data_IF_190942352994
#
_entry.id   IF_190942352994
#
_cell.length_a   1.000
_cell.length_b   1.000
_cell.length_c   1.000
_cell.angle_alpha   90.00
_cell.angle_beta   90.00
_cell.angle_gamma   90.00
#
_symmetry.space_group_name_H-M   'P 1'
#
loop_
_entity.id
_entity.type
_entity.pdbx_description
1 polymer ?
#
# COMPACT_ATOMS: atom_id res chain seq x y z
N UNK A 1 -4.48 4.22 0.95
CA UNK A 1 -4.25 5.36 0.90
C UNK A 1 -5.19 6.73 0.50
N UNK A 2 -5.83 6.31 -0.46
CA UNK A 2 -6.65 7.61 -0.52
C UNK A 2 -7.64 8.31 0.65
N UNK A 3 -8.42 7.30 1.38
CA UNK A 3 -9.34 7.84 2.49
C UNK A 3 -8.47 8.51 3.70
N UNK A 4 -7.10 7.87 3.73
CA UNK A 4 -5.97 7.95 4.66
C UNK A 4 -6.04 9.54 4.53
N UNK A 5 -5.20 9.73 3.26
CA UNK A 5 -4.73 10.68 2.78
C UNK A 5 -5.41 11.89 3.07
N UNK A 6 -6.84 12.03 2.37
CA UNK A 6 -8.10 13.00 2.21
C UNK A 6 -8.05 13.29 3.65
N UNK A 7 -7.95 12.54 4.44
CA UNK A 7 -8.57 12.33 6.32
C UNK A 7 -7.41 13.47 7.07
N UNK A 8 -6.35 13.15 6.51
CA UNK A 8 -4.85 13.69 6.60
C UNK A 8 -4.94 15.54 6.21
N UNK A 9 -5.09 15.32 4.65
CA UNK A 9 -4.92 16.63 4.37
C UNK A 9 -5.28 18.05 4.43
N UNK A 10 -6.70 18.40 5.05
CA UNK A 10 -6.83 19.40 5.97
C UNK A 10 -6.51 19.77 7.11
N UNK A 11 -5.92 18.54 8.24
CA UNK A 11 -5.24 18.55 9.60
C UNK A 11 -3.63 19.00 9.16
N UNK A 12 -2.83 18.70 8.53
CA UNK A 12 -1.26 18.18 8.23
C UNK A 12 -1.05 19.16 7.29
N UNK A 13 -1.71 18.86 5.85
CA UNK A 13 -0.74 19.74 4.31
C UNK A 13 -1.85 20.83 4.28
N UNK A 14 -1.54 21.81 4.87
CA UNK A 14 -1.62 23.05 4.78
C UNK A 14 -0.57 23.98 5.18
N UNK A 15 -0.64 25.33 4.67
CA UNK A 15 0.15 26.02 4.29
C UNK A 15 1.44 26.37 4.99
N UNK A 16 0.73 26.93 7.03
CA UNK A 16 1.23 27.28 7.81
C UNK A 16 2.09 25.83 8.62
N UNK A 17 1.78 25.04 8.25
CA UNK A 17 2.30 23.49 8.42
C UNK A 17 4.26 23.52 8.03
N UNK A 18 5.23 23.63 8.83
CA UNK A 18 6.51 23.13 9.06
C UNK A 18 7.09 21.92 7.55
N UNK A 19 7.55 22.57 6.50
CA UNK A 19 7.60 21.57 5.35
C UNK A 19 8.06 19.94 5.67
N UNK A 20 8.96 20.01 6.94
CA UNK A 20 9.66 19.08 7.64
C UNK A 20 9.01 17.77 7.82
N UNK A 21 7.43 18.71 8.57
CA UNK A 21 6.74 17.74 9.44
C UNK A 21 6.10 17.54 8.26
N UNK A 22 5.63 17.63 7.07
CA UNK A 22 4.98 17.57 6.02
C UNK A 22 5.60 16.31 5.55
N UNK A 23 6.80 16.35 4.76
CA UNK A 23 7.65 15.05 4.33
C UNK A 23 7.40 13.84 5.58
N UNK A 24 7.72 14.15 6.81
CA UNK A 24 7.78 13.00 7.80
C UNK A 24 6.03 12.71 8.11
N UNK A 25 4.82 13.31 7.77
CA UNK A 25 3.42 12.90 8.01
C UNK A 25 3.42 11.70 6.60
N UNK A 26 3.81 11.98 5.72
CA UNK A 26 3.70 12.08 4.25
C UNK A 26 4.67 10.24 4.04
N UNK A 27 5.77 10.68 4.33
CA UNK A 27 6.41 9.25 4.67
C UNK A 27 6.17 8.07 5.87
N UNK A 28 5.12 8.95 6.62
CA UNK A 28 4.99 7.52 7.68
C UNK A 28 3.62 7.34 7.23
N UNK A 29 3.12 7.99 6.52
CA UNK A 29 1.81 7.52 5.45
C UNK A 29 1.58 6.72 4.43
N UNK A 30 2.70 6.80 3.77
CA UNK A 30 3.73 5.85 2.90
C UNK A 30 3.94 4.57 3.70
N UNK A 31 4.75 4.31 4.28
CA UNK A 31 5.48 3.12 4.84
C UNK A 31 4.30 2.46 5.38
N UNK A 32 2.93 3.03 6.67
CA UNK A 32 2.10 2.55 6.87
C UNK A 32 1.56 1.84 6.35
N UNK A 33 0.66 2.50 4.89
CA UNK A 33 -0.03 1.76 4.17
C UNK A 33 0.69 0.64 3.78
N UNK A 34 1.97 0.84 3.23
CA UNK A 34 2.89 -0.49 2.53
C UNK A 34 2.59 -1.54 3.65
N UNK A 35 3.17 -1.38 5.01
CA UNK A 35 3.30 -2.65 5.94
C UNK A 35 2.01 -3.30 6.05
N UNK A 36 0.94 -2.07 6.40
CA UNK A 36 -0.20 -2.32 6.69
C UNK A 36 -1.30 -3.19 5.81
N UNK A 37 -0.57 -2.94 4.29
CA UNK A 37 -0.95 -4.25 3.66
C UNK A 37 -0.89 -5.89 3.94
N UNK A 38 -0.05 -5.55 4.76
CA UNK A 38 0.45 -7.55 5.26
C UNK A 38 -0.86 -7.72 6.05
N UNK A 39 -1.90 -7.10 6.46
CA UNK A 39 -2.87 -7.73 7.42
C UNK A 39 -3.78 -8.94 7.00
N UNK A 40 -4.00 -8.89 5.66
CA UNK A 40 -4.30 -9.79 4.99
C UNK A 40 -3.93 -10.31 3.53
N UNK A 41 -3.78 -11.36 3.17
CA UNK A 41 -3.86 -12.08 1.34
C UNK A 41 -3.92 -11.18 0.07
N UNK A 42 -4.69 -10.37 0.49
CA UNK A 42 -5.27 -9.59 -0.89
C UNK A 42 -4.72 -8.05 -0.45
N UNK A 43 -4.75 -7.64 0.60
CA UNK A 43 -4.42 -5.99 0.41
C UNK A 43 -3.33 -5.09 -0.19
N UNK A 44 -2.56 -5.76 -0.03
CA UNK A 44 -1.15 -5.83 -1.08
C UNK A 44 -0.76 -6.44 -2.17
N UNK A 45 -0.45 -5.86 -3.21
CA UNK A 45 0.02 -6.11 -4.19
C UNK A 45 1.21 -7.17 -4.21
N UNK A 46 2.67 -6.89 -3.23
CA UNK A 46 3.23 -7.87 -3.24
C UNK A 46 3.15 -9.21 -2.36
N UNK A 47 2.01 -8.86 -1.85
CA UNK A 47 1.66 -10.51 -0.92
C UNK A 47 0.38 -11.06 -1.82
N UNK A 48 -0.09 -10.39 -2.79
CA UNK A 48 -0.89 -11.07 -4.01
C UNK A 48 0.14 -12.20 -4.89
N UNK A 49 1.49 -11.31 -5.48
CA UNK A 49 1.99 -11.68 -6.31
C UNK A 49 2.61 -13.02 -5.78
N UNK A 50 2.49 -13.23 -4.24
CA UNK A 50 3.11 -14.77 -3.78
C UNK A 50 2.14 -15.77 -3.11
N UNK A 51 1.19 -15.03 -2.37
CA UNK A 51 0.18 -15.55 -1.62
C UNK A 51 -0.55 -17.22 -2.49
N UNK A 52 -0.70 -17.16 -3.72
CA UNK A 52 -1.15 -18.44 -4.35
C UNK A 52 0.65 -18.96 -4.19
N UNK A 53 1.77 -18.77 -5.08
CA UNK A 53 2.41 -19.42 -4.97
C UNK A 53 3.36 -20.00 -3.78
N UNK A 54 3.44 -19.55 -2.53
CA UNK A 54 3.43 -20.10 -0.99
C UNK A 54 2.52 -20.61 -0.15
N UNK A 55 0.96 -20.55 -1.00
CA UNK A 55 0.21 -20.82 0.11
C UNK A 55 -0.39 -19.88 1.41
N UNK A 56 0.28 -18.53 1.34
CA UNK A 56 -0.10 -17.64 2.62
C UNK A 56 -1.75 -17.44 2.13
N UNK A 57 -2.58 -17.72 2.87
CA UNK A 57 -3.78 -17.06 3.08
C UNK A 57 -3.92 -16.16 4.07
N UNK A 58 -5.06 -15.21 4.36
CA UNK A 58 -4.95 -14.58 5.27
C UNK A 58 -4.65 -14.47 6.87
N UNK A 59 -5.23 -15.71 6.92
CA UNK A 59 -4.54 -15.93 8.45
C UNK A 59 -3.00 -16.00 9.10
N UNK A 60 -2.48 -16.96 7.72
CA UNK A 60 -0.78 -16.53 7.93
C UNK A 60 -0.49 -15.33 7.61
N UNK A 61 -1.11 -14.53 6.87
CA UNK A 61 -0.59 -12.83 6.99
C UNK A 61 -0.63 -12.49 8.06
N UNK A 62 -2.12 -12.34 8.80
CA UNK A 62 -1.95 -12.03 10.15
C UNK A 62 -1.11 -12.48 11.29
N UNK A 63 -1.05 -13.69 11.17
CA UNK A 63 -0.37 -14.06 12.51
C UNK A 63 0.92 -14.22 12.24
N UNK A 64 1.82 -14.18 11.06
CA UNK A 64 3.34 -13.96 10.61
C UNK A 64 3.58 -12.47 10.43
N UNK A 65 3.11 -11.61 9.86
CA UNK A 65 3.24 -10.36 9.18
C UNK A 65 2.69 -9.21 9.63
N UNK A 66 0.81 -9.97 9.82
CA UNK A 66 0.11 -8.61 10.67
C UNK A 66 0.25 -7.78 11.71
N UNK A 67 0.59 -8.71 12.86
CA UNK A 67 0.32 -8.55 14.16
C UNK A 67 2.00 -7.27 14.22
N UNK A 68 3.12 -7.64 13.64
CA UNK A 68 4.44 -6.87 13.64
C UNK A 68 3.91 -5.80 12.95
N UNK A 69 3.45 -5.63 11.79
CA UNK A 69 3.02 -4.25 11.16
C UNK A 69 2.19 -3.49 12.07
N UNK A 70 1.35 -3.89 12.55
CA UNK A 70 0.02 -3.43 13.18
C UNK A 70 0.87 -2.27 14.37
N UNK A 71 2.15 -3.30 15.18
CA UNK A 71 2.53 -2.88 16.32
C UNK A 71 3.34 -1.75 16.02
N UNK A 72 4.15 -1.77 14.30
CA UNK A 72 4.92 -0.68 13.40
C UNK A 72 3.71 0.42 13.30
N UNK A 73 2.83 0.35 13.13
CA UNK A 73 1.98 1.32 12.19
C UNK A 73 1.77 1.90 13.77
N UNK A 74 1.64 1.80 14.99
CA UNK A 74 1.08 2.05 16.33
C UNK A 74 1.73 3.26 16.26
N UNK A 75 3.10 2.84 16.67
CA UNK A 75 4.34 3.63 16.87
C UNK A 75 5.00 4.75 15.58
N UNK A 76 4.74 4.54 14.33
CA UNK A 76 4.86 5.73 13.62
C UNK A 76 3.94 6.97 13.53
N UNK A 77 2.41 5.64 13.87
CA UNK A 77 1.39 6.62 14.02
C UNK A 77 1.55 7.60 15.37
N UNK A 78 1.65 7.02 16.67
CA UNK A 78 2.05 7.61 17.48
C UNK A 78 3.17 8.89 17.68
N UNK A 79 3.88 8.28 16.93
CA UNK A 79 5.37 9.37 17.09
C UNK A 79 4.99 10.89 15.98
N UNK A 80 4.76 10.46 15.04
CA UNK A 80 4.13 11.90 14.00
C UNK A 80 2.75 12.80 14.51
N UNK A 81 2.11 11.92 15.49
CA UNK A 81 1.23 12.51 16.17
C UNK A 81 2.07 13.49 17.17
N UNK A 82 2.91 13.10 18.14
CA UNK A 82 3.29 13.88 19.14
C UNK A 82 4.35 14.79 18.32
N UNK A 83 4.95 14.82 17.32
CA UNK A 83 5.48 16.18 16.43
C UNK A 83 4.54 16.74 15.82
N UNK A 84 3.91 16.23 15.19
CA UNK A 84 2.45 17.05 14.72
C UNK A 84 2.00 17.91 15.82
N UNK A 85 1.63 17.54 16.86
CA UNK A 85 1.05 18.06 18.27
C UNK A 85 1.03 19.97 18.17
N UNK A 86 2.15 20.33 18.32
CA UNK A 86 2.10 21.72 18.42
C UNK A 86 1.49 22.68 17.68
N UNK A 87 1.15 21.65 15.83
CA UNK A 87 0.77 22.28 14.92
C UNK A 87 -0.33 22.43 14.64
N UNK A 88 -0.87 21.03 15.43
CA UNK A 88 -2.27 20.81 14.96
C UNK A 88 -3.33 21.97 15.39
N UNK A 89 -3.94 22.49 15.24
CA UNK A 89 -5.03 23.48 15.66
C UNK A 89 -6.48 22.86 16.36
N UNK A 90 -6.66 22.91 17.56
CA UNK A 90 -7.84 22.71 17.55
C UNK A 90 -8.81 23.00 17.49
N UNK A 91 -9.84 22.89 16.41
CA UNK A 91 -11.01 23.77 15.78
C UNK A 91 -11.91 23.44 14.72
N UNK A 92 -10.91 22.97 13.35
CA UNK A 92 -11.44 23.56 12.65
C UNK A 92 -11.41 22.97 10.95
N UNK A 93 -10.99 21.38 11.68
CA UNK A 93 -10.91 20.74 9.86
C UNK A 93 -11.82 19.86 9.15
N UNK A 94 -12.45 18.83 10.56
CA UNK A 94 -13.40 18.18 10.77
C UNK A 94 -14.87 18.73 10.47
N UNK A 95 -14.68 20.40 10.69
CA UNK A 95 -16.08 21.38 10.17
C UNK A 95 -16.08 21.60 8.54
N UNK A 96 -15.32 21.44 8.05
CA UNK A 96 -15.29 21.39 6.24
C UNK A 96 -16.42 21.15 5.45
N UNK A 97 -17.04 20.27 6.03
CA UNK A 97 -17.72 19.46 5.49
C UNK A 97 -19.50 18.64 5.72
N UNK A 98 -20.23 19.94 6.36
CA UNK A 98 -21.56 19.58 6.76
C UNK A 98 -22.33 19.53 5.46
N UNK A 99 -22.16 20.01 4.68
CA UNK A 99 -22.17 19.88 2.98
C UNK A 99 -22.67 18.66 2.05
N UNK A 100 -21.93 17.63 2.74
CA UNK A 100 -22.08 16.18 1.98
C UNK A 100 -23.30 15.52 2.60
N UNK A 101 -24.20 15.66 1.53
CA UNK A 101 -25.55 14.72 1.80
C UNK A 101 -25.43 13.07 1.90
N UNK A 102 -25.36 12.80 3.76
CA UNK A 102 -25.26 11.15 3.80
C UNK A 102 -25.98 10.44 3.17
N UNK A 103 -25.08 9.51 2.63
CA UNK A 103 -24.84 8.68 1.89
C UNK A 103 -25.41 7.40 2.30
N UNK A 104 -26.85 6.97 1.43
CA UNK A 104 -27.85 5.93 1.75
C UNK A 104 -27.10 4.75 2.41
N UNK A 105 -27.63 4.65 3.91
CA UNK A 105 -27.12 3.21 4.32
C UNK A 105 -27.01 1.72 3.25
N UNK A 106 -27.87 1.62 3.06
CA UNK A 106 -28.50 0.88 1.67
C UNK A 106 -27.27 0.83 0.41
N UNK A 107 -26.94 1.69 0.20
CA UNK A 107 -25.58 2.21 -0.82
C UNK A 107 -24.31 1.30 -0.26
N UNK A 108 -23.76 1.79 0.89
CA UNK A 108 -23.08 0.99 1.67
C UNK A 108 -23.03 0.23 1.21
N UNK A 109 -23.70 -0.31 2.08
CA UNK A 109 -24.77 -2.18 1.81
C UNK A 109 -24.11 -2.81 0.46
N UNK A 110 -24.80 -2.59 -0.23
CA UNK A 110 -24.48 -2.74 -1.48
C UNK A 110 -23.40 -2.98 -1.67
N UNK A 111 -22.55 -1.96 -1.85
CA UNK A 111 -20.62 -1.85 -2.20
C UNK A 111 -19.90 -3.10 -0.63
N UNK A 112 -20.24 -2.87 -0.34
CA UNK A 112 -19.51 -4.22 0.80
C UNK A 112 -20.00 -5.29 0.67
N UNK A 113 -21.59 -5.27 0.06
CA UNK A 113 -21.43 -6.80 -0.68
C UNK A 113 -21.29 -7.50 -1.81
N UNK A 114 -21.23 -6.48 -2.33
CA UNK A 114 -20.64 -6.56 -3.76
C UNK A 114 -19.08 -7.02 -3.86
N UNK A 115 -18.35 -6.13 -2.70
CA UNK A 115 -16.94 -6.17 -2.31
C UNK A 115 -16.76 -7.52 -1.64
N UNK A 116 -17.50 -8.05 -1.18
CA UNK A 116 -17.45 -9.18 -0.25
C UNK A 116 -17.62 -10.15 -1.22
N UNK A 117 -18.42 -10.54 -1.70
CA UNK A 117 -18.61 -11.75 -3.02
C UNK A 117 -18.06 -11.17 -3.90
N UNK A 118 -17.17 -10.78 -4.90
CA UNK A 118 -16.13 -10.48 -5.25
C UNK A 118 -14.91 -11.09 -4.72
N UNK A 119 -14.99 -10.74 -3.67
CA UNK A 119 -13.45 -11.19 -3.09
C UNK A 119 -13.61 -12.75 -2.36
N UNK A 120 -14.50 -13.15 -1.88
CA UNK A 120 -15.10 -14.50 -1.58
C UNK A 120 -14.91 -15.58 -3.25
N UNK A 121 -15.05 -14.55 -4.66
CA UNK A 121 -15.79 -15.58 -5.76
C UNK A 121 -14.33 -15.45 -6.53
N UNK A 122 -13.22 -14.86 -5.93
CA UNK A 122 -12.24 -14.72 -6.66
C UNK A 122 -11.99 -15.34 -7.80
N UNK A 123 -11.69 -16.91 -7.03
CA UNK A 123 -10.99 -18.08 -7.25
C UNK A 123 -12.56 -18.51 -8.53
N UNK A 124 -13.29 -18.32 -8.92
CA UNK A 124 -14.07 -18.59 -9.80
C UNK A 124 -14.74 -16.91 -11.31
N UNK A 125 -13.62 -17.18 -11.90
CA UNK A 125 -13.55 -15.88 -12.74
C UNK A 125 -15.04 -15.92 -13.90
N UNK A 126 -15.64 -16.55 -13.54
CA UNK A 126 -17.28 -16.16 -14.16
C UNK A 126 -18.17 -15.59 -13.48
N UNK A 127 -18.21 -16.30 -12.32
CA UNK A 127 -18.93 -15.30 -10.84
C UNK A 127 -18.42 -14.33 -10.91
N UNK A 128 -17.23 -14.12 -10.50
CA UNK A 128 -16.32 -12.81 -10.45
C UNK A 128 -16.65 -11.47 -11.60
N UNK A 129 -16.65 -12.09 -12.92
CA UNK A 129 -17.01 -11.13 -13.87
C UNK A 129 -18.23 -11.07 -13.73
N UNK A 130 -19.32 -11.33 -13.84
CA UNK A 130 -20.44 -11.51 -13.55
C UNK A 130 -20.85 -10.68 -12.52
N UNK A 131 -20.86 -10.80 -10.84
CA UNK A 131 -20.52 -9.61 -10.24
C UNK A 131 -20.13 -8.27 -10.30
N UNK A 132 -18.83 -8.10 -11.12
CA UNK A 132 -18.61 -7.27 -11.27
C UNK A 132 -19.10 -6.17 -12.69
N UNK A 133 -19.71 -6.77 -13.62
CA UNK A 133 -20.98 -6.04 -14.57
C UNK A 133 -22.12 -5.70 -13.97
N UNK A 134 -22.59 -6.43 -12.58
CA UNK A 134 -23.86 -6.52 -12.35
C UNK A 134 -23.30 -5.12 -11.40
N UNK A 135 -22.34 -5.10 -11.17
CA UNK A 135 -21.93 -4.27 -10.01
C UNK A 135 -21.62 -2.56 -10.68
N UNK A 136 -21.14 -2.26 -12.25
CA UNK A 136 -20.76 -1.55 -13.53
C UNK A 136 -22.63 -1.10 -13.16
N UNK A 137 -23.33 -2.13 -13.64
CA UNK A 137 -24.92 -1.77 -14.25
C UNK A 137 -25.32 -1.43 -12.71
N UNK A 138 -25.25 -1.53 -11.52
CA UNK A 138 -25.74 -1.05 -10.60
C UNK A 138 -25.29 0.41 -10.64
N UNK A 139 -24.06 0.74 -10.69
CA UNK A 139 -23.65 2.03 -10.48
C UNK A 139 -23.79 2.89 -11.67
N UNK A 140 -24.08 2.41 -12.56
CA UNK A 140 -24.65 3.25 -13.92
C UNK A 140 -25.92 3.37 -13.82
N UNK A 141 -26.88 2.67 -13.37
CA UNK A 141 -28.41 2.50 -12.80
C UNK A 141 -28.86 4.04 -11.84
N UNK A 142 -28.33 3.90 -10.57
CA UNK A 142 -27.92 4.90 -9.90
C UNK A 142 -26.89 5.98 -9.74
N UNK A 143 -26.23 6.32 -10.36
CA UNK A 143 -25.28 7.24 -11.15
C UNK A 143 -25.21 8.20 -10.15
N UNK A 144 -26.67 9.12 -9.30
CA UNK A 144 -26.79 10.45 -8.35
C UNK A 144 -26.22 9.92 -7.36
N UNK A 145 -26.42 8.86 -6.68
CA UNK A 145 -25.38 8.47 -5.62
C UNK A 145 -23.72 8.07 -5.27
N UNK A 146 -23.50 7.92 -6.61
CA UNK A 146 -22.31 7.51 -7.00
C UNK A 146 -21.09 8.25 -7.40
N UNK A 147 -20.15 8.12 -7.23
CA UNK A 147 -18.66 8.57 -7.87
C UNK A 147 -18.51 8.06 -8.51
N UNK A 148 -18.04 8.89 -9.90
CA UNK A 148 -17.41 7.90 -11.42
C UNK A 148 -16.08 6.72 -10.68
N UNK A 149 -16.66 5.89 -11.48
CA UNK A 149 -15.75 4.49 -11.50
C UNK A 149 -14.00 4.63 -12.12
N UNK A 150 -12.88 4.57 -11.22
CA UNK A 150 -11.68 4.39 -11.97
C UNK A 150 -11.45 3.23 -12.59
N UNK A 151 -12.19 2.90 -13.41
CA UNK A 151 -11.98 1.75 -14.40
C UNK A 151 -10.41 1.53 -15.43
N UNK A 152 -10.18 2.77 -15.96
CA UNK A 152 -9.05 2.78 -16.71
C UNK A 152 -7.65 2.58 -15.67
N UNK A 153 -7.26 3.29 -14.39
CA UNK A 153 -6.49 3.52 -13.51
C UNK A 153 -6.37 1.85 -12.81
N UNK A 154 -7.61 1.19 -12.66
CA UNK A 154 -7.71 -0.09 -12.04
C UNK A 154 -7.07 -1.26 -13.45
N UNK A 155 -7.58 -0.55 -14.53
CA UNK A 155 -7.25 -2.04 -15.48
C UNK A 155 -5.59 -1.66 -15.91
N UNK A 156 -4.78 -0.47 -15.55
CA UNK A 156 -3.55 0.12 -16.24
C UNK A 156 -2.96 -0.73 -14.73
N UNK A 157 -3.07 -0.72 -13.94
CA UNK A 157 -2.71 -1.57 -12.62
C UNK A 157 -2.60 -3.29 -13.04
N UNK A 158 -3.89 -3.49 -13.39
CA UNK A 158 -3.77 -4.90 -13.82
C UNK A 158 -3.26 -5.00 -15.38
N UNK A 159 -2.72 -4.82 -16.35
CA UNK A 159 -2.14 -5.02 -17.27
C UNK A 159 -0.27 -4.84 -16.71
N UNK A 160 -0.48 -3.62 -15.77
CA UNK A 160 1.36 -3.46 -15.06
C UNK A 160 1.18 -4.61 -14.62
N UNK A 161 0.57 -5.59 -13.62
CA UNK A 161 1.09 -6.82 -12.55
C UNK A 161 0.75 -7.77 -13.97
N UNK A 162 -0.06 -7.89 -14.94
CA UNK A 162 -0.10 -8.77 -16.21
C UNK A 162 1.21 -9.20 -16.70
N UNK A 163 1.91 -7.58 -17.27
CA UNK A 163 2.88 -7.60 -17.57
C UNK A 163 4.30 -8.01 -16.91
N UNK A 164 4.35 -7.79 -15.60
CA UNK A 164 5.52 -8.31 -14.64
C UNK A 164 5.18 -10.14 -14.82
N UNK A 165 4.03 -10.44 -14.34
CA UNK A 165 3.87 -11.99 -14.59
C UNK A 165 4.54 -12.67 -15.80
N UNK A 166 4.24 -11.95 -17.21
CA UNK A 166 4.05 -12.69 -18.19
C UNK A 166 6.33 -12.06 -18.44
N UNK A 167 6.59 -10.89 -18.41
CA UNK A 167 7.77 -10.56 -18.67
C UNK A 167 8.45 -10.96 -17.56
N UNK A 168 8.46 -11.17 -16.39
CA UNK A 168 9.18 -11.69 -15.50
C UNK A 168 9.12 -12.87 -15.26
N UNK A 169 8.57 -13.48 -15.33
CA UNK A 169 8.80 -14.96 -15.62
C UNK A 169 9.83 -15.51 -16.97
N UNK A 170 10.00 -14.51 -17.48
CA UNK A 170 11.44 -14.81 -18.40
C UNK A 170 12.68 -14.66 -17.65
N UNK A 171 12.44 -13.97 -16.82
CA UNK A 171 13.66 -13.16 -15.53
C UNK A 171 14.90 -14.69 -15.04
N UNK A 172 13.85 -15.39 -14.46
CA UNK A 172 14.47 -16.21 -14.08
C UNK A 172 15.68 -16.70 -14.09
N UNK A 173 16.28 -16.97 -15.43
CA UNK A 173 17.47 -17.86 -15.15
C UNK A 173 18.38 -16.93 -14.80
N UNK A 174 18.44 -15.48 -15.02
CA UNK A 174 20.01 -14.86 -14.28
C UNK A 174 19.21 -14.22 -12.46
N UNK A 175 18.30 -14.51 -12.63
CA UNK A 175 17.35 -14.04 -10.95
C UNK A 175 18.08 -15.08 -10.02
N UNK A 176 17.33 -16.38 -10.35
CA UNK A 176 17.58 -17.95 -9.37
C UNK A 176 19.14 -17.90 -8.61
N UNK A 177 20.71 -18.01 -9.57
CA UNK A 177 21.27 -18.18 -9.17
C UNK A 177 21.83 -16.48 -8.06
N UNK A 178 21.59 -15.60 -8.22
CA UNK A 178 21.38 -15.12 -7.69
C UNK A 178 20.85 -14.84 -5.98
N UNK A 179 19.38 -14.62 -6.27
CA UNK A 179 18.54 -14.54 -5.06
C UNK A 179 18.84 -16.02 -4.32
N UNK A 180 18.93 -17.08 -5.03
CA UNK A 180 18.81 -18.56 -3.97
C UNK A 180 20.04 -18.44 -3.93
N UNK A 181 21.19 -17.72 -3.77
CA UNK A 181 22.80 -17.49 -2.89
C UNK A 181 22.70 -16.45 -1.83
N UNK A 182 21.72 -15.68 -1.67
CA UNK A 182 21.79 -15.31 -0.79
C UNK A 182 21.22 -14.99 0.45
N UNK A 183 21.83 -15.09 1.83
CA UNK A 183 21.34 -14.85 2.93
C UNK A 183 20.13 -14.39 3.14
N UNK A 184 19.49 -15.09 4.13
CA UNK A 184 18.02 -14.27 4.40
C UNK A 184 17.95 -12.77 4.78
N UNK A 185 18.76 -12.42 5.59
CA UNK A 185 19.16 -11.58 6.30
C UNK A 185 19.74 -10.34 5.02
N UNK A 186 20.48 -10.79 4.18
CA UNK A 186 20.75 -9.97 3.19
C UNK A 186 20.01 -9.81 2.17
N UNK A 187 18.89 -10.81 1.86
CA UNK A 187 17.81 -10.72 0.72
C UNK A 187 16.72 -9.76 1.57
N UNK A 188 16.74 -9.82 3.18
CA UNK A 188 15.62 -8.44 3.66
C UNK A 188 16.28 -7.14 3.17
N UNK A 189 17.46 -6.76 3.42
CA UNK A 189 18.11 -5.40 3.43
C UNK A 189 18.55 -4.87 1.77
N UNK A 190 18.76 -5.82 1.10
CA UNK A 190 18.67 -5.88 -0.59
C UNK A 190 17.40 -5.60 -0.55
N UNK A 191 15.88 -6.28 -0.40
CA UNK A 191 14.41 -5.85 -0.79
C UNK A 191 13.95 -4.54 -0.41
N UNK A 192 14.66 -4.27 0.56
CA UNK A 192 14.15 -3.15 1.34
C UNK A 192 14.71 -1.60 0.48
N UNK A 193 15.92 -2.07 0.28
CA UNK A 193 17.09 -0.91 -0.29
C UNK A 193 16.70 -1.06 -1.72
N UNK A 194 16.32 -2.11 -3.02
CA UNK A 194 16.10 -2.43 -3.82
C UNK A 194 14.65 -1.55 -4.30
N UNK A 195 13.62 -2.00 -3.54
CA UNK A 195 12.35 -1.29 -3.20
C UNK A 195 11.72 0.33 -3.43
N UNK A 196 12.84 1.05 -2.73
CA UNK A 196 13.62 2.21 -2.72
C UNK A 196 13.29 2.62 -4.46
N UNK A 197 13.74 2.27 -5.49
CA UNK A 197 13.89 2.29 -6.74
C UNK A 197 13.01 1.49 -7.53
N UNK A 198 12.59 0.63 -7.10
CA UNK A 198 11.56 -0.33 -8.19
C UNK A 198 10.08 -0.62 -7.32
N UNK A 199 9.92 -1.32 -8.13
CA UNK A 199 8.13 -1.37 -7.71
C UNK A 199 8.28 -2.94 -6.23
N UNK A 200 7.73 -2.81 -5.62
CA UNK A 200 7.89 -3.88 -4.37
C UNK A 200 7.28 -5.26 -4.72
N UNK A 201 5.75 -5.21 -5.57
CA UNK A 201 5.21 -6.52 -6.01
C UNK A 201 6.27 -6.65 -7.22
N UNK A 202 6.97 -6.26 -8.03
CA UNK A 202 7.87 -6.77 -9.11
C UNK A 202 8.90 -7.40 -8.32
N UNK A 203 9.27 -6.92 -7.35
CA UNK A 203 10.12 -7.55 -5.96
C UNK A 203 10.15 -8.94 -5.66
N UNK A 204 8.81 -9.08 -4.96
CA UNK A 204 8.13 -10.39 -4.78
C UNK A 204 8.25 -11.24 -5.79
N UNK A 205 7.44 -11.07 -6.31
CA UNK A 205 6.74 -11.56 -7.94
C UNK A 205 8.12 -12.32 -8.76
N UNK A 206 9.26 -11.48 -8.13
CA UNK A 206 10.69 -12.13 -9.05
C UNK A 206 10.92 -13.15 -7.95
N UNK A 207 10.99 -13.11 -6.41
CA UNK A 207 11.42 -13.99 -6.29
C UNK A 207 10.22 -15.03 -5.63
N UNK A 208 9.14 -15.10 -6.15
CA UNK A 208 8.11 -16.20 -6.05
C UNK A 208 8.66 -17.21 -7.27
N UNK A 209 9.86 -16.63 -8.31
CA UNK A 209 10.01 -17.69 -8.90
C UNK A 209 11.30 -18.03 -8.86
N UNK A 210 12.12 -18.28 -7.65
CA UNK A 210 13.15 -18.68 -6.85
C UNK A 210 12.13 -19.99 -6.67
N UNK A 211 12.88 -21.32 -7.11
CA UNK A 211 12.85 -22.55 -7.12
C UNK A 211 13.69 -22.58 -5.63
N UNK A 212 12.72 -23.63 -4.77
CA UNK A 212 13.41 -24.20 -3.21
C UNK A 212 13.81 -23.03 -2.48
N UNK A 213 13.46 -21.83 -2.74
CA UNK A 213 13.44 -20.92 -1.64
C UNK A 213 13.47 -20.93 0.23
N UNK A 214 13.76 -20.70 1.03
CA UNK A 214 13.68 -20.97 2.38
C UNK A 214 12.36 -20.42 2.27
N UNK A 215 11.53 -20.84 3.60
CA UNK A 215 10.27 -20.34 4.42
C UNK A 215 10.72 -18.59 4.71
N UNK A 216 12.12 -18.77 5.43
CA UNK A 216 12.61 -18.07 6.13
C UNK A 216 13.10 -16.71 5.05
N UNK A 217 13.67 -17.37 3.79
CA UNK A 217 14.17 -16.23 2.79
C UNK A 217 12.64 -15.63 1.97
N UNK A 218 11.58 -16.35 2.00
CA UNK A 218 10.50 -15.61 1.53
C UNK A 218 9.72 -14.95 2.21
N UNK A 219 9.22 -14.95 3.54
CA UNK A 219 9.73 -14.28 4.89
C UNK A 219 10.43 -12.87 4.64
N UNK A 220 11.37 -13.25 4.62
CA UNK A 220 12.53 -11.71 5.17
C UNK A 220 12.59 -10.88 3.59
N UNK A 221 12.37 -11.97 2.17
CA UNK A 221 12.02 -10.97 0.91
C UNK A 221 10.97 -9.95 1.11
N UNK A 222 9.88 -10.69 1.67
CA UNK A 222 8.22 -10.02 1.47
C UNK A 222 8.77 -8.55 2.37
N UNK A 223 9.05 -8.93 3.72
CA UNK A 223 9.22 -8.05 5.01
C UNK A 223 9.93 -6.96 4.39
N UNK A 224 11.02 -7.14 3.46
CA UNK A 224 11.77 -6.09 3.32
C UNK A 224 11.55 -5.55 1.69
N UNK A 225 10.80 -5.80 1.36
CA UNK A 225 10.01 -5.14 0.25
C UNK A 225 8.31 -4.54 0.66
N UNK A 226 8.02 -4.70 1.47
CA UNK A 226 6.93 -3.75 2.11
C UNK A 226 7.17 -2.91 3.11
N UNK A 227 9.02 -3.00 3.86
CA UNK A 227 9.23 -1.59 4.86
C UNK A 227 9.86 -0.93 3.85
N UNK A 228 10.54 -1.06 2.46
CA UNK A 228 10.83 -0.34 1.52
C UNK A 228 9.69 0.11 0.84
N UNK A 229 8.26 -0.15 1.06
CA UNK A 229 7.65 0.51 -0.19
C UNK A 229 7.26 1.72 0.28
N UNK A 230 7.69 2.80 1.65
CA UNK A 230 6.68 4.10 2.06
C UNK A 230 7.98 4.56 1.36
N UNK A 231 9.27 4.27 0.77
CA UNK A 231 10.67 5.10 0.66
C UNK A 231 10.40 6.06 -0.35
N UNK A 232 9.93 5.83 -1.43
CA UNK A 232 9.97 6.92 -2.52
C UNK A 232 8.65 6.81 -3.10
N UNK A 233 8.33 7.71 -4.33
CA UNK A 233 6.94 7.63 -4.95
C UNK A 233 6.89 6.25 -5.98
N UNK A 234 7.67 5.55 -6.60
CA UNK A 234 8.00 4.74 -7.83
C UNK A 234 7.59 3.00 -6.33
N UNK A 235 7.85 3.36 -5.60
CA UNK A 235 8.19 2.21 -4.42
C UNK A 235 7.02 1.28 -4.25
N UNK A 236 5.61 1.69 -4.55
CA UNK A 236 4.47 1.14 -4.37
C UNK A 236 3.36 1.90 -4.65
N UNK A 237 2.82 1.35 -5.66
CA UNK A 237 1.46 1.80 -6.56
C UNK A 237 0.35 2.89 -5.87
N UNK A 238 0.11 2.69 -4.35
CA UNK A 238 -0.51 3.50 -3.95
C UNK A 238 0.03 5.05 -3.65
N UNK A 239 1.65 5.01 -3.64
CA UNK A 239 2.45 6.30 -3.26
C UNK A 239 1.89 7.68 -4.39
N UNK A 240 1.85 7.32 -5.65
CA UNK A 240 1.51 8.13 -6.82
C UNK A 240 0.20 9.20 -6.51
N UNK A 241 -0.82 8.17 -5.90
CA UNK A 241 -2.14 8.55 -6.10
C UNK A 241 -1.75 9.71 -4.27
N UNK A 242 -1.41 9.02 -3.65
CA UNK A 242 -0.58 9.98 -2.17
C UNK A 242 -0.13 11.32 -2.55
N UNK A 243 0.90 11.36 -3.54
CA UNK A 243 1.35 12.48 -3.67
C UNK A 243 0.24 13.53 -4.58
N UNK A 244 -0.10 12.75 -5.63
CA UNK A 244 -1.37 13.82 -6.43
C UNK A 244 -2.06 14.63 -5.52
N UNK A 245 -2.55 13.41 -4.25
CA UNK A 245 -3.90 14.47 -3.42
C UNK A 245 -3.13 15.12 -2.51
N UNK A 246 -1.86 15.16 -2.32
CA UNK A 246 -1.38 15.93 -1.55
C UNK A 246 -0.38 17.51 -1.65
N UNK A 247 -0.08 17.21 -2.78
CA UNK A 247 1.65 17.69 -3.49
C UNK A 247 0.82 19.24 -3.27
N UNK A 248 0.05 19.83 -3.45
CA UNK A 248 -0.53 20.83 -3.52
C UNK A 248 -0.70 21.78 -2.29
N UNK A 249 -0.17 21.08 -1.30
CA UNK A 249 0.40 22.44 0.09
C UNK A 249 1.90 22.03 0.00
N UNK A 250 2.36 21.50 -0.83
CA UNK A 250 4.37 21.63 -0.30
C UNK A 250 4.78 22.80 -1.27
N UNK A 251 5.78 23.57 -0.89
CA UNK A 251 6.42 24.41 -1.58
C UNK A 251 6.61 24.14 -3.04
N UNK A 252 6.04 25.36 -4.03
CA UNK A 252 5.95 24.93 -5.29
C UNK A 252 4.74 24.19 -5.88
N UNK A 253 3.99 23.50 -5.15
CA UNK A 253 2.82 21.84 -5.41
C UNK A 253 3.63 20.65 -5.26
N UNK A 254 4.97 20.74 -5.30
CA UNK A 254 6.06 19.39 -5.76
C UNK A 254 6.23 18.66 -4.48
N UNK A 255 6.09 17.51 -4.51
CA UNK A 255 7.12 16.99 -3.27
C UNK A 255 8.75 16.51 -3.99
N UNK A 256 9.28 17.00 -3.66
CA UNK A 256 10.80 16.73 -3.58
C UNK A 256 11.00 14.83 -3.37
N UNK A 257 11.92 14.41 -3.85
CA UNK A 257 12.13 13.00 -4.01
C UNK A 257 13.40 12.69 -2.75
N UNK A 258 13.92 13.07 -2.71
CA UNK A 258 14.95 13.43 -0.98
C UNK A 258 14.00 13.96 -0.33
N UNK A 259 13.35 15.19 -0.21
CA UNK A 259 12.01 15.47 1.21
C UNK A 259 11.69 14.16 1.55
N UNK A 260 10.40 13.46 0.19
CA UNK A 260 9.93 12.17 0.41
C UNK A 260 10.83 11.06 1.42
N UNK A 261 12.01 10.81 0.54
CA UNK A 261 13.10 9.95 1.10
C UNK A 261 13.38 10.07 2.56
N UNK A 262 13.82 11.28 3.24
CA UNK A 262 14.26 11.72 4.37
C UNK A 262 13.06 11.37 5.30
N UNK A 263 11.80 12.22 4.91
CA UNK A 263 10.87 11.83 5.49
C UNK A 263 10.27 10.17 6.19
N UNK A 264 10.74 9.51 4.92
CA UNK A 264 10.50 8.17 5.58
C UNK A 264 10.83 7.78 6.10
N UNK A 265 12.31 7.83 6.07
CA UNK A 265 13.68 6.88 6.87
C UNK A 265 13.06 6.27 8.36
N UNK A 266 13.07 7.40 9.23
CA UNK A 266 12.27 6.74 10.31
C UNK A 266 11.36 5.95 10.56
N UNK A 267 10.06 6.05 9.32
CA UNK A 267 9.23 5.27 9.95
C UNK A 267 9.71 3.83 9.16
N UNK A 268 10.33 4.10 8.36
CA UNK A 268 10.63 2.66 7.35
C UNK A 268 11.84 1.77 8.91
N UNK A 269 12.48 2.38 9.07
CA UNK A 269 13.39 1.76 10.28
C UNK A 269 12.72 1.14 11.42
N UNK A 270 11.54 1.77 12.13
CA UNK A 270 10.92 1.04 13.00
C UNK A 270 10.14 0.22 12.35
N UNK A 271 9.30 0.19 11.11
CA UNK A 271 8.71 -0.87 10.45
C UNK A 271 9.92 -1.88 10.28
N UNK A 272 11.05 -1.96 9.60
CA UNK A 272 11.82 -2.75 9.51
C UNK A 272 12.36 -3.47 10.68
N UNK A 273 12.71 -2.44 11.82
CA UNK A 273 12.80 -3.10 12.97
C UNK A 273 11.85 -4.12 13.66
N UNK A 274 10.79 -3.66 13.54
CA UNK A 274 9.26 -4.85 13.75
C UNK A 274 9.43 -6.06 12.66
N UNK A 275 9.48 -6.14 11.40
CA UNK A 275 9.63 -6.95 10.50
C UNK A 275 10.91 -8.09 10.79
N UNK A 276 11.99 -7.40 11.08
CA UNK A 276 12.93 -7.92 11.17
C UNK A 276 13.19 -8.84 12.51
N UNK A 277 13.34 -8.47 13.23
CA UNK A 277 13.59 -9.33 14.87
C UNK A 277 12.48 -9.66 15.38
N UNK A 278 11.12 -9.04 15.04
CA UNK A 278 9.96 -9.91 16.14
C UNK A 278 9.41 -10.58 14.73
#
# INVERSE_FOLDING_TARGET
>A
MTIAAMMLAPQVFHREMPERLKYLALGVLFVNISIGGTLTSYAAPPVLMVASTWGWDSAFMFKTFGWKAALAVLVNATLVTLFLRPHLRSGDVLSLKKSAVPMSPLVIAVHLFFLAAVVLSAHHPIIFLGLFLFFIGYTQAYKVHQSPLIIKEALLVGFFLAGLVVLGGMQQWWLQPIVGSLEPNVLFVGALALTAITDNAALTYLGSLIDGISTQAQYMLVAGAVAGGGLTVIANAPNPAGVALLRGSFANGAVSMLGLLSGALIPTVIAAAFLFFF
#
